data_IF_073534803467
#
_entry.id   IF_073534803467
#
_cell.length_a   1.000
_cell.length_b   1.000
_cell.length_c   1.000
_cell.angle_alpha   90.00
_cell.angle_beta   90.00
_cell.angle_gamma   90.00
#
_symmetry.space_group_name_H-M   'P 1'
#
loop_
_entity.id
_entity.type
_entity.pdbx_description
1 polymer ?
#
# COMPACT_ATOMS: atom_id res chain seq x y z
N UNK A 1 4.03 17.24 -15.36
CA UNK A 1 4.97 16.01 -15.10
C UNK A 1 6.32 15.66 -15.56
N UNK A 2 7.05 15.64 -14.98
CA UNK A 2 8.08 14.91 -14.93
C UNK A 2 8.39 13.66 -15.21
N UNK A 3 8.98 12.91 -16.06
CA UNK A 3 9.20 11.39 -16.81
C UNK A 3 9.22 10.92 -15.60
N UNK A 4 9.63 10.49 -14.51
CA UNK A 4 9.46 9.76 -13.68
C UNK A 4 7.75 9.66 -13.30
N UNK A 5 7.20 10.82 -13.04
CA UNK A 5 5.79 10.16 -12.61
C UNK A 5 4.81 9.97 -13.83
N UNK A 6 5.07 9.85 -15.08
CA UNK A 6 4.33 9.56 -16.32
C UNK A 6 4.89 7.93 -16.09
N UNK A 7 5.73 7.47 -16.41
CA UNK A 7 6.58 6.58 -16.02
C UNK A 7 5.87 5.38 -14.92
N UNK A 8 5.75 5.84 -14.00
CA UNK A 8 5.43 5.70 -12.47
C UNK A 8 3.50 5.34 -12.50
N UNK A 9 2.48 6.43 -13.20
CA UNK A 9 1.27 6.28 -13.29
C UNK A 9 1.08 5.57 -14.28
N UNK A 10 1.78 5.27 -15.44
CA UNK A 10 1.38 4.49 -16.79
C UNK A 10 2.08 3.18 -15.58
N UNK A 11 3.15 2.72 -15.28
CA UNK A 11 3.09 1.59 -14.86
C UNK A 11 1.69 0.92 -13.79
N UNK A 12 1.62 1.65 -12.47
CA UNK A 12 1.00 1.53 -11.66
C UNK A 12 -0.53 1.69 -12.19
N UNK A 13 -1.01 2.01 -13.16
CA UNK A 13 -2.47 1.78 -14.15
C UNK A 13 -2.43 0.51 -15.16
N UNK A 14 -1.82 0.61 -15.56
CA UNK A 14 -1.37 -0.57 -16.09
C UNK A 14 -1.23 -2.05 -15.17
N UNK A 15 -0.91 -2.24 -14.82
CA UNK A 15 -0.82 -3.57 -13.28
C UNK A 15 -1.72 -3.67 -12.77
N UNK A 16 -2.85 -2.50 -12.02
CA UNK A 16 -3.57 -2.58 -11.79
C UNK A 16 -4.96 -2.97 -12.84
N UNK A 17 -4.86 -2.22 -13.74
CA UNK A 17 -5.88 -2.89 -14.61
C UNK A 17 -6.18 -3.63 -15.10
N UNK A 18 -4.94 -4.84 -15.67
CA UNK A 18 -4.64 -6.09 -15.59
C UNK A 18 -4.97 -6.65 -14.39
N UNK A 19 -4.37 -6.44 -12.95
CA UNK A 19 -4.97 -7.95 -12.14
C UNK A 19 -6.04 -7.65 -11.52
N UNK A 20 -6.59 -6.36 -11.01
CA UNK A 20 -8.42 -6.32 -11.09
C UNK A 20 -9.05 -6.69 -12.19
N UNK A 21 -8.84 -6.41 -13.42
CA UNK A 21 -9.69 -6.54 -14.56
C UNK A 21 -9.52 -8.58 -14.87
N UNK A 22 -8.79 -8.73 -14.61
CA UNK A 22 -8.70 -10.22 -14.62
C UNK A 22 -9.92 -10.99 -12.92
N UNK A 23 -9.97 -9.85 -12.14
CA UNK A 23 -10.72 -10.52 -10.83
C UNK A 23 -11.76 -9.83 -11.11
N UNK A 24 -12.32 -8.87 -11.80
CA UNK A 24 -13.77 -8.48 -12.27
C UNK A 24 -14.57 -9.60 -13.42
N UNK A 25 -13.51 -9.73 -14.48
CA UNK A 25 -13.86 -10.80 -15.34
C UNK A 25 -14.54 -12.19 -14.80
N UNK A 26 -13.66 -12.52 -13.85
CA UNK A 26 -14.09 -13.98 -13.12
C UNK A 26 -14.93 -13.29 -12.00
N UNK A 27 -15.09 -12.50 -11.57
CA UNK A 27 -16.45 -12.14 -10.81
C UNK A 27 -17.70 -12.48 -11.90
N UNK A 28 -17.58 -11.61 -13.01
CA UNK A 28 -18.72 -11.53 -13.88
C UNK A 28 -18.86 -13.18 -14.27
N UNK A 29 -18.26 -13.82 -14.39
CA UNK A 29 -18.29 -15.23 -14.75
C UNK A 29 -18.94 -15.92 -13.75
N UNK A 30 -19.38 -15.50 -12.48
CA UNK A 30 -19.34 -16.38 -10.90
C UNK A 30 -18.58 -17.08 -10.28
N UNK A 31 -17.06 -16.59 -11.14
CA UNK A 31 -15.71 -17.32 -10.28
C UNK A 31 -15.40 -16.07 -9.09
N UNK A 32 -16.09 -15.97 -7.85
CA UNK A 32 -15.46 -15.45 -6.77
C UNK A 32 -14.38 -15.21 -6.06
N UNK A 33 -13.88 -14.47 -5.26
CA UNK A 33 -12.67 -14.34 -4.80
C UNK A 33 -12.99 -15.34 -3.54
N UNK A 34 -13.75 -15.32 -2.75
CA UNK A 34 -13.92 -15.80 -1.25
C UNK A 34 -14.07 -18.16 -2.04
N UNK A 35 -14.37 -17.73 -2.81
CA UNK A 35 -14.13 -19.18 -3.32
C UNK A 35 -13.11 -19.77 -3.91
N UNK A 36 -12.29 -19.03 -4.64
CA UNK A 36 -11.12 -19.37 -5.33
C UNK A 36 -9.97 -18.58 -4.86
N UNK A 37 -8.95 -18.89 -3.97
CA UNK A 37 -7.94 -18.67 -3.44
C UNK A 37 -6.66 -17.83 -4.55
N UNK A 38 -6.63 -18.12 -5.48
CA UNK A 38 -5.83 -18.24 -6.59
C UNK A 38 -6.26 -16.81 -6.97
N UNK A 39 -7.36 -15.87 -7.09
CA UNK A 39 -7.65 -14.73 -7.50
C UNK A 39 -7.02 -13.78 -6.28
N UNK A 40 -6.55 -14.27 -5.58
CA UNK A 40 -5.98 -13.99 -4.16
C UNK A 40 -4.63 -12.78 -4.69
N UNK A 41 -3.75 -13.50 -5.93
CA UNK A 41 -2.45 -13.38 -6.22
C UNK A 41 -2.87 -11.91 -6.89
N UNK A 42 -3.65 -11.98 -8.23
CA UNK A 42 -3.77 -10.95 -9.24
C UNK A 42 -4.53 -9.69 -7.92
N UNK A 43 -5.27 -10.02 -7.54
CA UNK A 43 -5.97 -9.33 -6.65
C UNK A 43 -5.10 -8.17 -5.82
N UNK A 44 -3.92 -9.22 -4.79
CA UNK A 44 -2.98 -8.40 -4.55
C UNK A 44 -1.80 -7.70 -5.45
N UNK A 45 -1.33 -8.42 -6.17
CA UNK A 45 -0.47 -7.90 -7.09
C UNK A 45 -0.94 -6.58 -7.78
N UNK A 46 -2.50 -6.06 -7.61
CA UNK A 46 -2.93 -5.21 -8.34
C UNK A 46 -2.88 -3.98 -7.32
N UNK A 47 -3.49 -4.49 -5.96
CA UNK A 47 -3.15 -3.75 -4.85
C UNK A 47 -1.50 -3.02 -4.44
N UNK A 48 -0.68 -3.86 -4.81
CA UNK A 48 0.88 -3.74 -4.94
C UNK A 48 1.04 -2.79 -6.01
N UNK A 49 0.60 -2.72 -6.97
CA UNK A 49 0.76 -1.88 -8.25
C UNK A 49 1.46 -0.79 -8.06
N UNK A 50 0.92 0.32 -7.04
CA UNK A 50 2.50 1.59 -7.02
C UNK A 50 3.29 1.49 -6.25
N UNK A 51 3.36 -0.06 -5.19
CA UNK A 51 5.05 -0.49 -5.01
C UNK A 51 6.08 -0.92 -5.42
N UNK A 52 5.63 -1.42 -6.73
CA UNK A 52 6.15 -2.49 -7.81
C UNK A 52 6.19 -1.53 -8.84
N UNK A 53 5.55 -0.54 -9.13
CA UNK A 53 5.64 0.55 -10.27
C UNK A 53 6.81 1.44 -9.46
N UNK A 54 6.80 1.85 -8.30
CA UNK A 54 7.51 3.23 -7.51
C UNK A 54 8.90 2.18 -7.45
N UNK A 55 9.52 1.14 -7.84
CA UNK A 55 10.77 0.48 -7.77
C UNK A 55 11.06 0.30 -9.18
N UNK A 56 10.49 0.46 -10.15
CA UNK A 56 10.29 0.08 -11.42
C UNK A 56 10.55 1.24 -12.39
N UNK A 57 9.70 2.55 -12.07
CA UNK A 57 9.81 3.70 -12.41
C UNK A 57 11.75 4.13 -11.78
N UNK A 58 11.71 4.09 -10.84
CA UNK A 58 12.95 5.22 -9.85
C UNK A 58 13.98 4.17 -10.83
N UNK A 59 14.19 2.79 -11.23
CA UNK A 59 15.31 2.29 -11.42
C UNK A 59 15.21 2.39 -12.99
N UNK A 60 14.25 2.61 -14.13
CA UNK A 60 14.08 3.39 -15.11
C UNK A 60 14.31 4.31 -15.35
N UNK A 61 14.62 5.31 -14.62
CA UNK A 61 15.10 6.66 -14.39
C UNK A 61 16.73 7.21 -13.63
N UNK A 62 17.08 5.68 -13.68
CA UNK A 62 18.17 5.82 -13.08
C UNK A 62 18.78 6.45 -11.48
N UNK A 63 17.32 6.44 -10.79
CA UNK A 63 17.68 7.17 -9.60
C UNK A 63 17.89 6.10 -7.80
N UNK A 64 17.80 5.04 -8.75
CA UNK A 64 18.19 3.65 -7.81
C UNK A 64 18.67 2.57 -8.62
N UNK A 65 20.10 1.68 -7.60
CA UNK A 65 20.31 0.42 -8.34
C UNK A 65 19.56 -0.58 -8.29
N UNK A 66 19.24 -0.98 -6.51
CA UNK A 66 19.21 -2.26 -6.23
C UNK A 66 17.83 -1.81 -5.18
N UNK A 67 17.26 -3.04 -4.44
CA UNK A 67 15.75 -3.01 -3.88
C UNK A 67 16.54 -2.31 -2.60
N UNK A 68 17.83 -2.85 -2.22
CA UNK A 68 18.69 -2.13 -0.55
C UNK A 68 18.68 -0.81 -1.02
N UNK A 69 18.79 0.02 -1.81
CA UNK A 69 18.82 1.44 -1.85
C UNK A 69 17.24 2.02 -2.04
N UNK A 70 16.31 1.13 -2.67
CA UNK A 70 15.20 1.66 -2.68
C UNK A 70 14.62 1.35 -1.52
N UNK A 71 14.60 0.68 -0.64
CA UNK A 71 14.46 0.11 0.79
C UNK A 71 15.01 1.34 2.10
N UNK A 72 15.92 1.62 1.15
CA UNK A 72 16.45 2.43 2.28
C UNK A 72 15.88 4.52 1.50
N UNK A 73 15.37 4.48 1.11
CA UNK A 73 14.76 5.71 0.56
C UNK A 73 13.83 6.02 1.14
N UNK A 74 12.46 4.65 1.44
CA UNK A 74 11.37 4.76 1.87
C UNK A 74 11.17 4.41 3.48
N UNK A 75 12.34 3.58 3.99
CA UNK A 75 12.54 3.89 5.36
C UNK A 75 13.46 4.83 6.09
N UNK A 76 13.03 5.90 6.02
CA UNK A 76 13.83 7.17 6.49
C UNK A 76 13.47 7.55 7.62
N UNK A 77 14.22 7.32 8.43
CA UNK A 77 13.30 8.10 10.11
C UNK A 77 14.27 9.22 10.31
N UNK A 78 14.25 10.33 9.44
CA UNK A 78 14.50 11.71 9.90
C UNK A 78 13.14 12.41 9.80
N UNK A 79 12.11 12.67 10.52
CA UNK A 79 10.95 13.53 11.05
C UNK A 79 11.39 13.69 12.33
N UNK A 80 11.12 14.34 13.12
CA UNK A 80 11.21 14.80 14.54
C UNK A 80 10.00 13.99 15.52
N UNK A 81 10.45 13.53 16.51
CA UNK A 81 9.31 12.91 17.39
C UNK A 81 8.04 13.28 17.08
N UNK A 82 7.88 14.35 17.26
CA UNK A 82 6.07 15.25 17.14
C UNK A 82 5.44 14.45 15.85
N UNK A 83 6.49 14.27 14.93
CA UNK A 83 5.65 13.76 13.60
C UNK A 83 4.89 12.62 13.72
N UNK A 84 6.01 11.69 14.08
CA UNK A 84 5.80 10.29 14.82
C UNK A 84 4.59 10.58 15.58
N UNK A 85 4.29 11.11 16.75
CA UNK A 85 3.45 11.45 17.65
C UNK A 85 2.17 11.66 17.02
N UNK A 86 1.94 12.70 16.08
CA UNK A 86 1.07 12.90 15.12
C UNK A 86 0.45 12.02 14.59
N UNK A 87 0.87 10.74 13.91
CA UNK A 87 0.33 9.62 13.41
C UNK A 87 -0.72 8.79 14.87
N UNK A 88 0.46 8.90 15.70
CA UNK A 88 -0.56 8.03 17.05
C UNK A 88 -1.53 9.05 17.48
N UNK A 89 -1.70 9.70 17.17
CA UNK A 89 -2.74 11.14 17.87
C UNK A 89 -3.63 11.40 16.85
N UNK A 90 -3.52 11.32 15.76
CA UNK A 90 -4.24 11.01 14.50
C UNK A 90 -5.23 10.18 14.47
N UNK A 91 -4.79 8.46 14.62
CA UNK A 91 -5.46 7.00 15.26
C UNK A 91 -5.96 7.14 15.77
N UNK A 92 -5.88 8.12 16.93
CA UNK A 92 -6.75 8.05 18.21
C UNK A 92 -7.87 9.37 18.05
N UNK A 93 -7.63 10.02 17.59
CA UNK A 93 -8.80 11.20 17.33
C UNK A 93 -9.42 10.31 16.52
N UNK A 94 -9.81 9.55 15.06
CA UNK A 94 -10.14 8.71 14.27
C UNK A 94 -11.24 7.37 14.97
N UNK A 95 -10.02 6.90 16.02
CA UNK A 95 -11.09 5.67 16.86
C UNK A 95 -11.58 5.73 17.79
N UNK A 96 -11.26 6.69 18.91
CA UNK A 96 -11.82 7.33 20.25
C UNK A 96 -13.10 7.74 19.89
N UNK A 97 -13.42 8.48 18.94
CA UNK A 97 -15.07 9.08 18.92
C UNK A 97 -15.92 7.61 18.71
N UNK A 98 -15.62 6.64 17.78
CA UNK A 98 -16.02 5.59 17.10
C UNK A 98 -16.57 4.91 18.73
N UNK A 99 -15.52 4.64 19.26
CA UNK A 99 -15.74 3.75 20.55
C UNK A 99 -16.86 4.58 21.11
N UNK A 100 -16.59 5.65 20.98
CA UNK A 100 -17.59 6.84 22.64
C UNK A 100 -18.56 6.52 21.98
N UNK A 101 -19.31 6.36 20.62
CA UNK A 101 -20.71 6.47 20.08
C UNK A 101 -21.37 5.78 20.08
N UNK A 102 -20.45 4.15 19.44
CA UNK A 102 -21.05 2.78 18.81
C UNK A 102 -20.51 2.00 19.83
N UNK A 103 -19.74 2.14 20.73
CA UNK A 103 -19.11 0.71 21.46
C UNK A 103 -18.30 0.35 21.13
N UNK A 104 -17.88 -0.96 21.50
CA UNK A 104 -16.71 -1.51 21.04
C UNK A 104 -17.24 -3.10 20.88
N UNK A 105 -16.93 -4.14 19.97
CA UNK A 105 -17.32 -5.62 19.91
C UNK A 105 -16.14 -6.32 20.55
N UNK A 106 -15.90 -7.66 20.83
CA UNK A 106 -15.16 -8.29 20.89
C UNK A 106 -14.34 -8.53 19.72
N UNK A 107 -13.48 -7.69 19.28
CA UNK A 107 -12.19 -7.82 17.71
C UNK A 107 -11.36 -9.17 17.74
N UNK A 108 -10.59 -9.20 16.81
CA UNK A 108 -9.49 -10.23 16.41
C UNK A 108 -8.68 -10.48 17.85
N UNK A 109 -8.36 -11.41 18.57
CA UNK A 109 -7.59 -11.71 19.77
C UNK A 109 -6.25 -10.57 19.68
N UNK A 110 -5.81 -10.05 20.86
CA UNK A 110 -4.46 -9.59 21.11
C UNK A 110 -3.24 -10.02 19.89
N UNK A 111 -2.93 -10.85 19.93
CA UNK A 111 -2.50 -12.15 19.07
C UNK A 111 -2.39 -11.93 17.73
N UNK A 112 -3.43 -11.58 17.46
CA UNK A 112 -3.70 -10.94 15.57
C UNK A 112 -2.90 -9.96 15.35
N UNK A 113 -2.43 -8.93 16.73
CA UNK A 113 -1.50 -7.83 16.29
C UNK A 113 0.26 -8.35 15.09
N UNK A 114 0.34 -9.02 15.84
CA UNK A 114 1.28 -10.15 15.06
C UNK A 114 1.80 -10.11 14.13
N UNK A 115 0.44 -10.62 13.73
CA UNK A 115 0.75 -10.85 12.09
C UNK A 115 -0.29 -9.54 11.10
N UNK A 116 -1.09 -8.91 11.82
CA UNK A 116 -2.02 -7.67 11.11
C UNK A 116 -0.92 -6.42 11.14
N UNK A 117 -0.27 -6.24 12.49
CA UNK A 117 0.85 -5.04 12.02
C UNK A 117 1.74 -5.22 11.01
N UNK A 118 2.18 -6.10 10.39
CA UNK A 118 2.93 -6.43 9.17
C UNK A 118 2.61 -6.45 8.22
N UNK A 119 1.64 -7.19 7.98
CA UNK A 119 0.49 -7.32 7.19
C UNK A 119 -0.12 -5.66 6.79
N UNK A 120 -0.51 -5.05 7.37
CA UNK A 120 -1.16 -3.86 6.92
C UNK A 120 0.21 -2.86 6.55
N UNK A 121 1.36 -2.93 7.25
CA UNK A 121 2.89 -2.29 6.76
C UNK A 121 3.10 -2.64 5.46
N UNK A 122 3.13 -4.21 4.39
CA UNK A 122 3.19 -4.63 4.09
C UNK A 122 2.04 -4.66 2.96
N UNK A 123 1.14 -4.09 3.16
CA UNK A 123 -0.06 -3.60 1.88
C UNK A 123 -0.09 -2.57 1.93
N UNK A 124 -1.29 -1.70 2.97
CA UNK A 124 -1.25 -0.27 2.37
C UNK A 124 0.18 0.51 2.53
N UNK A 125 0.84 0.38 3.57
CA UNK A 125 2.49 0.86 4.17
C UNK A 125 3.02 1.10 2.95
N UNK A 126 3.44 -0.05 1.73
CA UNK A 126 4.24 -0.17 1.28
C UNK A 126 3.17 0.91 -0.02
N UNK A 127 2.47 1.59 0.08
CA UNK A 127 1.88 1.78 -1.80
C UNK A 127 2.49 3.88 -1.20
N UNK A 128 2.49 3.68 -0.38
CA UNK A 128 2.99 5.27 0.12
C UNK A 128 4.72 5.32 -0.69
N UNK A 129 5.37 4.07 -0.76
CA UNK A 129 6.56 4.64 -1.53
C UNK A 129 6.24 4.78 -3.38
N UNK A 130 4.64 4.45 -3.92
CA UNK A 130 4.33 5.32 -4.75
C UNK A 130 4.04 6.73 -4.62
N UNK A 131 2.80 6.41 -3.60
CA UNK A 131 2.28 8.16 -3.61
C UNK A 131 3.06 9.06 -3.51
N UNK A 132 3.53 8.99 -1.87
CA UNK A 132 4.11 10.03 -1.41
C UNK A 132 5.59 10.12 -1.98
N UNK A 133 6.71 9.05 -2.09
CA UNK A 133 7.64 9.21 -2.27
C UNK A 133 7.80 10.13 -4.00
N UNK A 134 7.31 9.22 -4.62
CA UNK A 134 7.66 10.01 -6.11
C UNK A 134 6.53 11.20 -6.55
N UNK A 135 5.46 10.69 -6.16
CA UNK A 135 4.36 11.98 -6.86
C UNK A 135 4.85 13.67 -5.70
N UNK A 136 5.46 13.52 -4.46
CA UNK A 136 5.34 14.58 -4.04
C UNK A 136 7.29 15.03 -4.32
N UNK A 137 7.58 14.67 -4.82
CA UNK A 137 9.00 14.93 -5.60
C UNK A 137 9.28 15.58 -6.58
N UNK A 138 9.08 16.60 -6.73
CA UNK A 138 9.14 17.80 -8.16
C UNK A 138 10.33 18.22 -7.72
#
# INVERSE_FOLDING_TARGET
MNKLNKDFLCCTFLIMLICWGICVICSLSGIFLDDHYILFVPYLLGGWSPTIASFLALKKNDRIKNVKEWLKNIFDFKHNAFSYMMVVLLGMVFIVPQILISGYESGAPLLAIVVMIPMMLLGGGLEEAGWRYILSRN
#
